data_IF_811064335349
#
_entry.id   IF_811064335349
#
_cell.length_a   1.000
_cell.length_b   1.000
_cell.length_c   1.000
_cell.angle_alpha   90.00
_cell.angle_beta   90.00
_cell.angle_gamma   90.00
#
_symmetry.space_group_name_H-M   'P 1'
#
loop_
_entity.id
_entity.type
_entity.pdbx_description
1 polymer ?
#
# COMPACT_ATOMS: atom_id res chain seq x y z
N UNK A 1 -6.43 -0.06 4.73
CA UNK A 1 -6.12 0.52 3.63
C UNK A 1 -5.01 1.21 4.10
N UNK A 2 -3.77 0.80 3.79
CA UNK A 2 -2.26 0.91 4.26
C UNK A 2 -1.85 2.46 3.75
N UNK A 3 -2.33 3.44 4.92
CA UNK A 3 -1.87 4.65 4.86
C UNK A 3 -0.54 5.08 4.58
N UNK A 4 0.64 4.53 4.48
CA UNK A 4 1.72 4.33 4.10
C UNK A 4 2.22 4.07 2.60
N UNK A 5 1.39 3.02 2.58
CA UNK A 5 1.57 3.12 0.73
C UNK A 5 0.94 4.09 0.20
N UNK A 6 -0.24 4.67 0.82
CA UNK A 6 -0.61 5.65 0.00
C UNK A 6 0.05 7.69 0.27
N UNK A 7 0.89 7.22 0.92
CA UNK A 7 1.73 8.30 1.19
C UNK A 7 3.00 8.03 0.17
N UNK A 8 3.71 7.15 -0.06
CA UNK A 8 4.53 7.04 -0.75
C UNK A 8 3.97 7.45 -2.71
N UNK A 9 2.89 7.13 -2.61
CA UNK A 9 2.66 7.82 -3.96
C UNK A 9 2.00 8.95 -4.35
N UNK A 10 1.83 9.43 -2.69
CA UNK A 10 1.67 10.67 -3.03
C UNK A 10 2.76 11.92 -3.22
N UNK A 11 3.66 11.41 -2.09
CA UNK A 11 5.37 12.18 -2.20
C UNK A 11 6.13 11.68 -3.22
N UNK A 12 5.46 10.82 -4.56
CA UNK A 12 6.79 10.38 -5.64
C UNK A 12 5.56 11.38 -6.48
N UNK A 13 3.99 12.10 -6.59
CA UNK A 13 3.25 12.46 -7.13
C UNK A 13 3.71 13.96 -7.17
N UNK A 14 3.94 14.85 -6.11
CA UNK A 14 4.13 15.48 -5.54
C UNK A 14 5.72 15.87 -5.89
N UNK A 15 6.92 15.19 -6.15
CA UNK A 15 8.02 15.17 -6.74
C UNK A 15 8.47 15.27 -7.77
N UNK A 16 7.12 14.53 -8.64
CA UNK A 16 7.25 14.56 -9.83
C UNK A 16 6.76 15.74 -10.45
N UNK A 17 5.51 16.52 -10.05
CA UNK A 17 5.04 18.29 -10.27
C UNK A 17 5.66 18.98 -9.79
N UNK A 18 6.80 18.82 -9.02
CA UNK A 18 8.19 20.27 -8.75
C UNK A 18 9.47 19.66 -9.70
N UNK A 19 9.49 18.32 -9.90
CA UNK A 19 10.53 18.13 -11.10
C UNK A 19 10.52 18.67 -12.48
N UNK A 20 9.53 19.44 -12.74
CA UNK A 20 9.45 20.41 -13.95
C UNK A 20 9.88 19.11 -15.20
N UNK A 21 9.86 17.83 -15.15
CA UNK A 21 9.90 16.71 -16.10
C UNK A 21 11.15 16.00 -16.11
N UNK A 22 11.55 16.17 -15.02
CA UNK A 22 12.73 15.54 -14.80
C UNK A 22 12.73 13.90 -13.98
N UNK A 23 13.60 12.99 -14.10
CA UNK A 23 13.87 11.93 -13.46
C UNK A 23 13.73 12.19 -11.88
N UNK A 24 12.58 11.54 -11.02
CA UNK A 24 12.74 11.47 -9.81
C UNK A 24 13.29 10.69 -8.95
N UNK A 25 14.42 10.29 -9.16
CA UNK A 25 15.62 9.41 -8.60
C UNK A 25 15.22 9.31 -6.94
N UNK A 26 14.43 9.93 -6.06
CA UNK A 26 14.92 10.15 -4.53
C UNK A 26 13.40 10.99 -4.32
N UNK A 27 12.51 10.36 -3.44
CA UNK A 27 12.17 11.37 -2.36
C UNK A 27 11.52 11.16 -1.22
N UNK A 28 11.97 12.70 -0.18
CA UNK A 28 11.46 12.29 1.15
C UNK A 28 10.31 12.19 1.42
N UNK A 29 9.72 11.28 2.22
CA UNK A 29 8.68 11.39 3.15
C UNK A 29 7.91 12.56 4.28
N UNK A 30 9.47 13.12 4.31
CA UNK A 30 9.41 14.21 6.02
C UNK A 30 10.58 14.34 6.39
N UNK A 31 11.00 14.90 7.39
CA UNK A 31 12.24 15.90 8.07
C UNK A 31 12.63 14.49 8.90
N UNK A 32 11.97 13.40 9.49
CA UNK A 32 11.95 11.97 10.23
C UNK A 32 11.97 10.91 9.81
N UNK A 33 11.45 10.63 8.19
CA UNK A 33 10.96 9.54 7.41
C UNK A 33 12.38 9.28 6.28
N UNK A 34 12.43 7.94 6.11
CA UNK A 34 13.52 7.48 4.91
C UNK A 34 13.30 8.28 3.59
N UNK A 35 14.34 8.55 2.83
CA UNK A 35 14.58 8.59 1.41
C UNK A 35 14.05 7.20 0.72
N UNK A 36 13.08 7.72 -0.29
CA UNK A 36 12.76 6.22 -0.93
C UNK A 36 13.35 6.68 -2.26
N UNK A 37 14.60 6.12 -2.59
CA UNK A 37 15.48 5.81 -3.81
C UNK A 37 14.86 5.14 -4.86
N UNK A 38 14.62 5.60 -5.95
CA UNK A 38 13.87 5.19 -7.07
C UNK A 38 14.79 5.08 -8.05
N UNK A 39 15.41 3.01 -8.05
CA UNK A 39 16.11 2.25 -8.88
C UNK A 39 15.50 2.92 -10.22
N UNK A 40 14.40 2.68 -10.84
CA UNK A 40 13.74 2.86 -11.84
C UNK A 40 12.71 3.80 -12.39
N UNK A 41 12.83 4.42 -12.98
CA UNK A 41 11.39 5.21 -13.60
C UNK A 41 10.27 4.24 -13.39
N UNK A 42 9.12 4.54 -12.94
CA UNK A 42 8.13 3.77 -12.99
C UNK A 42 6.75 4.84 -13.28
N UNK A 43 6.04 4.84 -14.12
CA UNK A 43 5.21 5.05 -14.71
C UNK A 43 3.73 5.21 -13.37
N UNK A 44 2.84 6.50 -13.24
CA UNK A 44 2.34 6.09 -12.39
C UNK A 44 0.84 5.58 -12.10
N UNK A 45 0.35 5.09 -13.50
CA UNK A 45 -0.33 3.99 -13.76
C UNK A 45 0.05 3.02 -13.53
N UNK A 46 1.27 2.45 -13.93
CA UNK A 46 2.04 1.29 -13.11
C UNK A 46 2.60 1.01 -11.63
N UNK A 47 2.78 2.00 -11.04
CA UNK A 47 2.25 2.14 -9.68
C UNK A 47 1.29 1.89 -8.78
N UNK A 48 0.24 2.09 -9.37
CA UNK A 48 -1.03 2.15 -8.67
C UNK A 48 -1.70 0.72 -9.34
N UNK A 49 -1.32 -0.17 -10.42
CA UNK A 49 -1.45 -0.81 -10.52
C UNK A 49 -0.51 -2.04 -9.66
N UNK A 50 1.11 -2.15 -9.12
CA UNK A 50 1.47 -2.66 -7.86
C UNK A 50 0.81 -2.35 -6.68
N UNK A 51 0.34 -1.40 -6.32
CA UNK A 51 -0.48 -0.96 -4.99
C UNK A 51 -1.48 -1.92 -5.16
N UNK A 52 -2.22 -2.05 -6.21
CA UNK A 52 -3.60 -2.61 -5.74
C UNK A 52 -3.28 -4.17 -6.25
N UNK A 53 -2.04 -4.66 -6.70
CA UNK A 53 -1.84 -6.35 -6.57
C UNK A 53 -1.10 -6.27 -5.37
N UNK A 54 -0.45 -5.58 -4.38
CA UNK A 54 0.13 -5.58 -3.38
C UNK A 54 -1.37 -5.39 -1.85
N UNK A 55 -2.26 -4.63 -2.42
CA UNK A 55 -3.31 -4.78 -1.71
C UNK A 55 -4.33 -5.90 -1.76
N UNK A 56 -4.02 -6.67 -2.81
CA UNK A 56 -5.43 -8.00 -3.32
C UNK A 56 -4.45 -8.91 -2.73
N UNK A 57 -2.80 -8.87 -3.03
CA UNK A 57 -1.86 -9.93 -2.40
C UNK A 57 -1.78 -10.38 -0.40
N UNK A 58 -2.07 -8.91 -0.11
CA UNK A 58 -1.66 -9.09 1.47
C UNK A 58 -3.53 -8.83 1.99
N UNK A 59 -4.65 -8.59 1.38
CA UNK A 59 -6.13 -9.46 1.34
C UNK A 59 -6.06 -10.95 1.11
N UNK A 60 -5.14 -11.16 0.69
CA UNK A 60 -5.21 -12.96 0.41
C UNK A 60 -4.25 -13.48 1.42
N UNK A 61 -3.68 -12.86 2.75
CA UNK A 61 -2.56 -13.03 3.57
C UNK A 61 -3.67 -14.24 4.81
N UNK A 62 -4.51 -14.71 4.15
CA UNK A 62 -4.71 -16.27 5.18
C UNK A 62 -3.20 -17.24 4.07
N UNK A 63 -1.98 -16.46 4.59
CA UNK A 63 -1.14 -17.73 4.73
C UNK A 63 -0.87 -18.77 6.07
N UNK A 64 -1.72 -18.29 6.97
CA UNK A 64 -1.89 -19.48 7.74
C UNK A 64 -3.63 -19.93 7.32
N UNK A 65 -3.44 -21.36 7.73
CA UNK A 65 -5.00 -21.54 7.46
C UNK A 65 -6.23 -21.24 7.58
N UNK A 66 -7.87 -22.00 7.06
CA UNK A 66 -8.60 -21.68 7.40
C UNK A 66 -8.60 -20.92 8.61
N UNK A 67 -9.05 -19.33 9.27
CA UNK A 67 -9.74 -19.03 10.56
C UNK A 67 -10.45 -20.08 11.33
N UNK A 68 -9.90 -20.58 12.26
CA UNK A 68 -10.96 -21.81 13.00
C UNK A 68 -12.11 -21.14 12.81
N UNK A 69 -13.54 -21.64 12.65
CA UNK A 69 -14.63 -21.43 12.36
C UNK A 69 -14.95 -21.26 14.36
N UNK A 70 -15.06 -19.69 14.14
CA UNK A 70 -15.85 -19.07 15.51
C UNK A 70 -16.76 -19.56 15.73
N UNK A 71 -17.13 -21.01 16.12
CA UNK A 71 -18.06 -21.61 16.61
C UNK A 71 -18.44 -20.82 17.76
N UNK A 72 -18.94 -19.83 18.59
CA UNK A 72 -19.91 -18.94 19.02
C UNK A 72 -21.59 -19.08 18.49
N UNK A 73 -21.65 -20.75 17.98
CA UNK A 73 -22.73 -21.17 18.24
C UNK A 73 -23.12 -21.31 19.85
N UNK A 74 -23.58 -19.81 20.35
CA UNK A 74 -25.43 -20.02 21.13
C UNK A 74 -25.60 -18.86 21.65
N UNK A 75 -26.37 -18.39 20.72
CA UNK A 75 -27.25 -17.18 20.71
C UNK A 75 -28.56 -17.04 19.81
N UNK A 76 -29.12 -18.15 19.83
CA UNK A 76 -31.07 -18.77 19.99
C UNK A 76 -31.42 -19.56 19.95
N UNK A 77 -32.04 -19.69 21.34
CA UNK A 77 -33.37 -20.58 21.79
C UNK A 77 -34.12 -19.90 23.08
N UNK A 78 -34.65 -19.08 23.39
CA UNK A 78 -36.32 -18.73 23.07
C UNK A 78 -36.82 -20.08 22.77
N UNK A 79 -36.97 -21.10 23.96
CA UNK A 79 -38.25 -21.49 24.32
C UNK A 79 -37.93 -22.06 26.27
#
# INVERSE_FOLDING_TARGET
MDCATQEVINAKMEAQSQALGGPVNGISLGEELLTVNIQRPVAMPELQSMRHTLIKLTGLSSLSGPPQPSDMNSAKRIT
#
